data_IF_782407360260
#
_entry.id   IF_782407360260
#
_cell.length_a   1.000
_cell.length_b   1.000
_cell.length_c   1.000
_cell.angle_alpha   90.00
_cell.angle_beta   90.00
_cell.angle_gamma   90.00
#
_symmetry.space_group_name_H-M   'P 1'
#
loop_
_entity.id
_entity.type
_entity.pdbx_description
1 polymer ?
#
# COMPACT_ATOMS: atom_id res chain seq x y z
N UNK A 1 17.33 -6.26 6.23
CA UNK A 1 18.30 -6.48 6.36
C UNK A 1 18.63 -7.66 6.09
N UNK A 2 19.19 -7.89 4.76
CA UNK A 2 19.16 -9.69 4.44
C UNK A 2 20.93 -9.70 4.68
N UNK A 3 21.05 -10.67 5.35
CA UNK A 3 22.73 -11.14 5.59
C UNK A 3 22.95 -12.59 4.65
N UNK A 4 23.65 -12.73 3.69
CA UNK A 4 24.03 -13.68 2.92
C UNK A 4 25.38 -13.66 3.15
N UNK A 5 25.89 -15.27 3.64
CA UNK A 5 27.39 -15.86 4.17
C UNK A 5 27.88 -15.39 2.81
N UNK A 6 29.64 -15.33 3.14
CA UNK A 6 30.67 -15.14 2.12
C UNK A 6 30.62 -16.05 1.16
N UNK A 7 30.97 -16.95 1.49
CA UNK A 7 31.21 -18.21 0.65
C UNK A 7 29.43 -18.45 0.00
N UNK A 8 28.59 -17.85 0.27
CA UNK A 8 27.48 -18.13 -0.40
C UNK A 8 27.38 -16.78 -1.61
N UNK A 9 28.13 -15.67 -1.28
CA UNK A 9 27.68 -14.45 -2.17
C UNK A 9 29.17 -14.86 -3.29
N UNK A 10 30.67 -15.38 -2.83
CA UNK A 10 31.43 -15.29 -3.79
C UNK A 10 31.17 -16.92 -4.46
N UNK A 11 30.08 -17.71 -3.93
CA UNK A 11 30.66 -19.20 -4.29
C UNK A 11 30.00 -19.11 -5.90
N UNK A 12 30.53 -20.13 -6.93
CA UNK A 12 29.84 -20.40 -7.75
C UNK A 12 28.81 -21.69 -7.69
N UNK A 13 27.53 -20.76 -8.34
CA UNK A 13 26.68 -22.20 -8.01
C UNK A 13 25.88 -22.41 -9.04
N UNK A 14 25.71 -23.58 -9.72
CA UNK A 14 24.82 -23.93 -10.92
C UNK A 14 23.24 -24.09 -10.48
N UNK A 15 22.74 -23.13 -10.77
CA UNK A 15 20.74 -23.11 -11.50
C UNK A 15 20.53 -23.08 -12.76
N UNK A 16 19.64 -23.84 -12.63
CA UNK A 16 18.98 -24.01 -13.77
C UNK A 16 17.14 -23.05 -13.07
N UNK A 17 16.58 -22.39 -14.81
CA UNK A 17 15.92 -21.40 -14.69
C UNK A 17 14.53 -21.94 -13.92
N UNK A 18 14.41 -23.45 -13.47
CA UNK A 18 12.95 -23.70 -12.74
C UNK A 18 13.62 -23.62 -11.28
N UNK A 19 14.90 -23.96 -10.39
CA UNK A 19 14.64 -23.58 -9.31
C UNK A 19 14.26 -22.10 -8.95
N UNK A 20 14.48 -21.09 -9.68
CA UNK A 20 13.92 -19.57 -9.65
C UNK A 20 11.88 -19.58 -9.66
N UNK A 21 11.56 -19.67 -8.54
CA UNK A 21 10.14 -19.80 -7.85
C UNK A 21 9.84 -18.51 -7.37
N UNK A 22 9.02 -17.87 -8.21
CA UNK A 22 8.62 -16.40 -7.73
C UNK A 22 7.10 -16.68 -8.02
N UNK A 23 6.58 -16.10 -6.48
CA UNK A 23 5.11 -16.05 -6.51
C UNK A 23 4.65 -14.43 -7.26
N UNK A 24 3.90 -14.90 -8.60
CA UNK A 24 3.34 -13.46 -9.03
C UNK A 24 3.11 -12.43 -8.05
N UNK A 25 2.33 -12.78 -7.35
CA UNK A 25 1.52 -11.77 -6.04
C UNK A 25 3.04 -11.33 -5.48
N UNK A 26 3.71 -11.53 -5.75
CA UNK A 26 5.21 -10.46 -4.68
C UNK A 26 6.23 -9.64 -5.86
N UNK A 27 5.57 -9.51 -7.57
CA UNK A 27 6.15 -9.07 -8.48
C UNK A 27 5.97 -7.34 -8.65
N UNK A 28 5.45 -7.00 -7.53
CA UNK A 28 4.96 -6.13 -7.22
C UNK A 28 4.36 -5.46 -6.21
N UNK A 29 4.69 -4.21 -5.82
CA UNK A 29 4.86 -3.38 -4.38
C UNK A 29 3.09 -2.50 -4.38
N UNK A 30 2.05 -3.03 -3.76
CA UNK A 30 2.18 -3.96 -2.68
C UNK A 30 1.70 -5.09 -2.80
N UNK A 31 2.57 -6.21 -2.25
CA UNK A 31 2.10 -7.63 -2.78
C UNK A 31 0.85 -8.01 -2.53
N UNK A 32 0.33 -7.22 -1.49
CA UNK A 32 -0.82 -7.46 -1.01
C UNK A 32 -1.81 -6.57 -1.08
N UNK A 33 -3.38 -6.32 -1.36
CA UNK A 33 -3.82 -5.10 -1.46
C UNK A 33 -5.22 -5.59 -0.65
N UNK A 34 -4.89 -6.05 0.58
CA UNK A 34 -5.75 -6.19 2.13
C UNK A 34 -7.41 -5.05 1.83
N UNK A 35 -8.61 -5.71 1.84
CA UNK A 35 -9.49 -4.83 1.78
C UNK A 35 -9.87 -4.71 3.59
N UNK A 36 -10.02 -3.70 3.70
CA UNK A 36 -10.43 -3.33 5.05
C UNK A 36 -11.50 -4.05 6.11
N UNK A 37 -12.38 -4.64 7.26
CA UNK A 37 -13.44 -5.30 7.48
C UNK A 37 -14.39 -4.26 7.21
N UNK A 38 -15.15 -5.08 6.87
CA UNK A 38 -16.63 -4.44 6.59
C UNK A 38 -17.29 -3.70 7.16
N UNK A 39 -17.51 -4.14 8.96
CA UNK A 39 -17.64 -2.96 9.39
C UNK A 39 -16.94 -1.96 10.08
N UNK A 40 -15.62 -2.04 10.28
CA UNK A 40 -14.81 -0.10 10.34
C UNK A 40 -14.87 0.00 8.96
N UNK A 41 -15.25 -0.41 8.05
CA UNK A 41 -15.51 0.88 7.22
C UNK A 41 -16.69 1.25 6.80
N UNK A 42 -17.72 0.30 7.14
CA UNK A 42 -18.98 0.74 7.46
C UNK A 42 -19.34 2.31 8.77
N UNK A 43 -18.20 1.82 9.43
CA UNK A 43 -18.29 2.73 10.82
C UNK A 43 -17.32 4.31 10.01
N UNK A 44 -16.41 3.78 9.71
CA UNK A 44 -15.57 5.23 8.83
C UNK A 44 -16.60 6.12 7.90
N UNK A 45 -17.38 5.50 7.25
CA UNK A 45 -18.09 6.07 6.70
C UNK A 45 -19.36 6.70 7.19
N UNK A 46 -19.72 6.24 8.07
CA UNK A 46 -21.20 6.72 9.05
C UNK A 46 -20.21 7.76 9.73
N UNK A 47 -19.20 8.09 10.28
CA UNK A 47 -18.25 9.06 11.46
C UNK A 47 -17.96 10.33 10.50
N UNK A 48 -17.58 10.00 8.81
CA UNK A 48 -17.31 10.80 7.65
C UNK A 48 -18.64 11.61 7.77
N UNK A 49 -19.49 11.02 7.44
CA UNK A 49 -21.37 11.81 6.70
C UNK A 49 -21.66 12.58 7.95
N UNK A 50 -21.62 11.80 8.90
CA UNK A 50 -22.13 12.95 10.20
C UNK A 50 -21.22 14.21 10.47
N UNK A 51 -19.69 14.33 9.95
CA UNK A 51 -19.06 15.27 10.40
C UNK A 51 -19.17 16.69 10.02
N UNK A 52 -19.25 17.86 10.68
CA UNK A 52 -19.34 19.53 9.94
C UNK A 52 -18.37 19.77 9.19
N UNK A 53 -17.01 19.29 9.74
CA UNK A 53 -15.92 20.21 9.35
C UNK A 53 -15.17 18.92 9.27
N UNK A 54 -14.87 17.99 8.16
CA UNK A 54 -14.28 16.49 8.03
C UNK A 54 -12.96 16.72 6.98
N UNK A 55 -11.32 16.36 7.30
CA UNK A 55 -10.73 16.77 7.10
C UNK A 55 -9.75 14.95 6.26
N UNK A 56 -9.17 14.79 5.37
CA UNK A 56 -8.47 13.80 4.98
C UNK A 56 -7.28 13.68 5.18
N UNK A 57 -5.96 13.23 6.32
CA UNK A 57 -4.77 13.37 6.19
C UNK A 57 -4.24 12.16 5.71
N UNK A 58 -3.52 12.38 4.49
CA UNK A 58 -2.86 11.06 4.03
C UNK A 58 -1.50 11.00 4.04
N UNK A 59 -1.09 9.60 4.53
CA UNK A 59 0.32 9.49 4.87
C UNK A 59 0.72 9.14 3.44
N UNK A 60 1.93 8.43 3.46
CA UNK A 60 3.12 7.79 2.85
C UNK A 60 2.32 6.70 2.08
N UNK A 61 1.45 5.91 2.86
CA UNK A 61 0.33 4.75 2.18
C UNK A 61 -0.09 4.91 0.85
N UNK A 62 -0.69 6.30 0.66
CA UNK A 62 -1.21 6.90 -0.60
C UNK A 62 -0.08 6.23 -2.02
N UNK A 63 0.98 6.71 -1.44
CA UNK A 63 2.05 7.40 -2.74
C UNK A 63 2.45 5.50 -2.92
N UNK A 64 2.61 4.47 -1.70
CA UNK A 64 3.02 2.84 -1.74
C UNK A 64 1.89 2.51 -2.58
N UNK A 65 0.77 2.89 -2.23
CA UNK A 65 -0.14 1.58 -2.96
C UNK A 65 -1.12 2.59 -4.18
N UNK A 66 -0.08 3.59 -4.98
CA UNK A 66 -0.18 4.57 -6.25
C UNK A 66 -1.60 4.91 -5.51
N UNK A 67 -2.63 5.21 -5.38
CA UNK A 67 -3.82 5.54 -4.87
C UNK A 67 -4.30 7.43 -5.07
N UNK A 68 -3.73 7.92 -5.37
CA UNK A 68 -3.08 9.32 -6.09
C UNK A 68 -4.52 9.71 -6.05
N UNK A 69 -4.64 9.24 -7.67
CA UNK A 69 -6.18 9.71 -8.61
C UNK A 69 -7.29 9.33 -7.67
N UNK A 70 -7.14 7.87 -7.28
CA UNK A 70 -8.55 7.37 -6.40
C UNK A 70 -8.99 8.53 -5.00
N UNK A 71 -7.75 8.58 -4.30
CA UNK A 71 -7.80 9.91 -3.36
C UNK A 71 -8.44 11.02 -4.01
N UNK A 72 -8.10 11.91 -4.66
CA UNK A 72 -8.01 12.61 -5.38
C UNK A 72 -9.73 13.16 -5.67
N UNK A 73 -10.27 12.12 -6.62
CA UNK A 73 -11.94 11.46 -6.97
C UNK A 73 -12.67 11.77 -5.64
N UNK A 74 -12.44 10.92 -4.36
CA UNK A 74 -13.04 10.62 -3.22
C UNK A 74 -13.25 12.14 -2.77
N UNK A 75 -11.94 12.58 -2.64
CA UNK A 75 -12.17 14.10 -1.93
C UNK A 75 -12.74 15.40 -2.85
N UNK A 76 -12.68 14.75 -3.92
CA UNK A 76 -13.46 16.28 -4.64
C UNK A 76 -14.91 15.65 -4.72
N UNK A 77 -15.69 14.71 -4.70
CA UNK A 77 -16.85 14.14 -4.86
C UNK A 77 -17.36 14.31 -3.59
N UNK A 78 -16.67 14.20 -2.52
CA UNK A 78 -16.88 14.52 -1.10
C UNK A 78 -17.24 15.95 -0.73
N UNK A 79 -16.17 16.90 -1.31
CA UNK A 79 -15.86 18.03 -0.74
C UNK A 79 -14.94 18.37 0.13
N UNK A 80 -14.04 16.97 0.81
CA UNK A 80 -13.37 17.08 1.93
C UNK A 80 -11.70 17.53 1.57
N UNK A 81 -11.24 18.85 2.56
CA UNK A 81 -9.83 19.16 2.38
C UNK A 81 -8.82 18.02 2.58
N UNK A 82 -7.90 17.67 1.89
CA UNK A 82 -6.66 16.83 2.03
C UNK A 82 -5.49 17.40 2.87
N UNK A 83 -4.66 16.83 3.76
CA UNK A 83 -3.62 17.55 4.31
C UNK A 83 -3.01 15.86 4.52
N UNK A 84 -1.07 16.41 4.06
CA UNK A 84 -0.57 14.81 4.19
C UNK A 84 0.80 15.40 4.82
N UNK A 85 1.30 14.15 5.17
CA UNK A 85 2.55 13.82 5.41
C UNK A 85 3.55 14.27 4.64
N UNK A 86 4.87 14.79 5.69
CA UNK A 86 6.32 14.80 4.55
C UNK A 86 6.77 13.38 4.40
N UNK A 87 6.89 12.99 3.39
CA UNK A 87 7.21 11.24 3.40
C UNK A 87 8.12 11.27 2.43
#
# INVERSE_FOLDING_TARGET
>A
VLIVPEDVAHGTHGFEDEDFLCDPRYEAVPALRCRPEAAALAEAAALLGAAERPLILAGGGVHISQAAEDLQAFAEAMRIPVAHTMS
#
